data_IF_862295290428
#
_entry.id   IF_862295290428
#
_cell.length_a   1.000
_cell.length_b   1.000
_cell.length_c   1.000
_cell.angle_alpha   90.00
_cell.angle_beta   90.00
_cell.angle_gamma   90.00
#
_symmetry.space_group_name_H-M   'P 1'
#
loop_
_entity.id
_entity.type
_entity.pdbx_description
1 polymer ?
#
# COMPACT_ATOMS: atom_id res chain seq x y z
N UNK A 1 -4.30 64.75 -20.19
CA UNK A 1 -4.00 63.66 -19.73
C UNK A 1 -3.88 63.65 -18.16
N UNK A 2 -4.55 62.65 -17.34
CA UNK A 2 -4.27 63.01 -16.20
C UNK A 2 -3.12 61.73 -15.77
N UNK A 3 -2.49 62.57 -14.57
CA UNK A 3 -1.50 61.93 -13.66
C UNK A 3 -1.75 60.90 -12.83
N UNK A 4 -1.49 59.54 -13.54
CA UNK A 4 -1.74 58.33 -12.26
C UNK A 4 -1.33 58.39 -10.79
N UNK A 5 -2.12 58.87 -9.82
CA UNK A 5 -1.75 58.83 -8.40
C UNK A 5 -0.14 57.76 -7.90
N UNK A 6 0.81 58.08 -8.12
CA UNK A 6 2.07 57.04 -7.22
C UNK A 6 1.43 56.41 -6.02
N UNK A 7 0.64 57.05 -5.25
CA UNK A 7 0.71 56.42 -3.52
C UNK A 7 -0.30 55.36 -3.75
N UNK A 8 -1.70 55.54 -4.87
CA UNK A 8 -2.67 54.65 -5.29
C UNK A 8 -2.31 53.53 -6.14
N UNK A 9 -0.91 53.63 -7.11
CA UNK A 9 -0.68 52.43 -7.47
C UNK A 9 0.45 51.85 -6.37
N UNK A 10 0.69 52.23 -5.30
CA UNK A 10 1.68 51.87 -4.31
C UNK A 10 1.19 50.96 -3.71
N UNK A 11 -0.41 51.74 -2.90
CA UNK A 11 -0.91 50.66 -2.11
C UNK A 11 -1.85 49.77 -2.92
N UNK A 12 -2.16 49.48 -3.60
CA UNK A 12 -2.40 48.39 -4.82
C UNK A 12 -1.82 47.64 -4.99
N UNK A 13 -0.30 47.76 -5.05
CA UNK A 13 0.53 46.83 -5.34
C UNK A 13 0.67 45.96 -4.13
N UNK A 14 1.13 46.99 -2.67
CA UNK A 14 1.30 46.08 -1.61
C UNK A 14 -0.01 45.40 -1.02
N UNK A 15 -1.41 46.00 -0.88
CA UNK A 15 -2.67 44.62 -0.99
C UNK A 15 -2.30 43.56 -2.23
N UNK A 16 -2.36 43.35 -3.36
CA UNK A 16 -2.24 42.02 -4.23
C UNK A 16 -0.76 41.45 -3.72
N UNK A 17 0.19 41.76 -2.93
CA UNK A 17 1.40 41.12 -2.63
C UNK A 17 0.92 39.99 -0.91
N UNK A 18 -0.18 41.08 -0.31
CA UNK A 18 -0.57 40.45 0.73
C UNK A 18 -1.46 39.76 0.28
N UNK A 19 -2.40 39.59 -0.50
CA UNK A 19 -3.38 38.68 -1.07
C UNK A 19 -2.70 37.51 -1.27
N UNK A 20 -1.69 37.71 -2.02
CA UNK A 20 -0.95 36.71 -2.76
C UNK A 20 -0.17 35.59 -1.56
N UNK A 21 0.50 36.58 -0.60
CA UNK A 21 1.28 35.47 0.55
C UNK A 21 0.17 34.95 1.61
N UNK A 22 -1.17 35.34 1.77
CA UNK A 22 -1.76 34.54 2.68
C UNK A 22 -2.42 33.46 1.90
N UNK A 23 -2.77 34.08 0.49
CA UNK A 23 -3.16 32.47 -0.33
C UNK A 23 -2.09 31.21 -0.75
N UNK A 24 -0.91 31.53 -0.65
CA UNK A 24 0.16 30.69 -0.43
C UNK A 24 0.39 30.42 0.93
N UNK A 25 -0.10 30.81 1.69
CA UNK A 25 -0.38 30.02 3.48
C UNK A 25 -0.82 29.21 3.27
N UNK A 26 -2.46 29.73 2.88
CA UNK A 26 -3.23 28.89 3.14
C UNK A 26 -3.11 27.79 1.76
N UNK A 27 -2.63 27.63 1.24
CA UNK A 27 -2.11 26.70 0.09
C UNK A 27 -1.18 25.35 1.21
N UNK A 28 -0.13 26.34 1.64
CA UNK A 28 0.78 25.53 2.13
C UNK A 28 0.32 24.56 3.47
N UNK A 29 -0.59 25.21 3.92
CA UNK A 29 -1.38 24.63 5.63
C UNK A 29 -2.25 23.70 4.80
N UNK A 30 -3.25 23.86 3.86
CA UNK A 30 -3.85 22.90 3.28
C UNK A 30 -3.32 21.62 2.83
N UNK A 31 -2.13 21.43 2.07
CA UNK A 31 -1.48 20.71 1.33
C UNK A 31 -0.58 19.62 2.87
N UNK A 32 -0.17 20.60 3.92
CA UNK A 32 0.07 19.64 5.21
C UNK A 32 -1.28 19.52 5.74
N UNK A 33 -2.19 19.91 6.25
CA UNK A 33 -3.27 18.98 6.57
C UNK A 33 -3.56 18.00 6.03
N UNK A 34 -3.57 18.00 4.52
CA UNK A 34 -3.98 16.89 3.39
C UNK A 34 -3.13 15.85 3.95
N UNK A 35 -1.43 16.37 3.69
CA UNK A 35 -0.79 15.48 3.71
C UNK A 35 -0.76 14.55 5.52
N UNK A 36 -1.19 15.01 6.29
CA UNK A 36 -1.46 14.66 8.16
C UNK A 36 -2.75 13.72 7.94
N UNK A 37 -3.75 13.96 7.16
CA UNK A 37 -4.62 13.34 7.28
C UNK A 37 -4.62 12.05 6.30
N UNK A 38 -3.32 12.17 5.35
CA UNK A 38 -3.68 11.07 4.52
C UNK A 38 -1.97 10.11 4.81
N UNK A 39 -1.56 10.68 5.94
CA UNK A 39 0.04 10.42 6.36
C UNK A 39 -0.01 10.34 7.92
N UNK A 40 -0.81 9.70 8.95
CA UNK A 40 -0.93 9.13 10.03
C UNK A 40 -0.91 7.66 9.89
N UNK A 41 0.14 7.22 9.68
CA UNK A 41 0.91 5.97 9.51
C UNK A 41 0.01 4.93 11.38
N UNK A 42 -1.08 4.37 11.26
CA UNK A 42 -1.76 4.08 12.05
C UNK A 42 -0.50 2.99 13.16
N UNK A 43 -1.24 2.80 14.67
CA UNK A 43 -0.07 2.15 15.00
C UNK A 43 -0.05 0.65 14.91
N UNK A 44 -1.17 0.01 13.74
CA UNK A 44 -1.14 -0.86 13.09
C UNK A 44 -0.49 -1.12 12.12
N UNK A 45 -0.49 0.00 11.47
CA UNK A 45 0.71 0.01 10.02
C UNK A 45 2.24 -0.03 10.81
N UNK A 46 2.32 0.45 11.85
CA UNK A 46 3.88 0.32 12.61
C UNK A 46 4.23 -1.25 13.05
N UNK A 47 2.78 -1.93 13.31
CA UNK A 47 3.28 -3.77 14.14
C UNK A 47 3.55 -4.40 12.62
N UNK A 48 2.68 -4.01 11.43
CA UNK A 48 2.78 -4.42 9.85
C UNK A 48 4.18 -4.35 9.41
N UNK A 49 4.67 -2.89 9.69
CA UNK A 49 5.95 -2.99 9.10
C UNK A 49 7.10 -3.51 10.03
N UNK A 50 6.78 -3.89 11.04
CA UNK A 50 8.11 -4.08 12.30
C UNK A 50 7.73 -5.99 11.66
N UNK A 51 6.27 -6.25 11.83
CA UNK A 51 6.75 -7.59 11.31
C UNK A 51 6.92 -8.29 10.02
N UNK A 52 6.91 -7.04 8.95
CA UNK A 52 7.65 -7.78 8.04
C UNK A 52 9.09 -7.30 7.83
N UNK A 53 9.63 -6.64 8.75
CA UNK A 53 10.93 -6.55 8.86
C UNK A 53 11.38 -8.16 10.04
N UNK A 54 10.65 -8.33 10.97
CA UNK A 54 11.17 -9.82 10.64
C UNK A 54 10.94 -10.66 10.92
N UNK A 55 10.18 -11.28 9.83
CA UNK A 55 9.80 -12.28 8.78
C UNK A 55 11.29 -12.32 7.37
N UNK A 56 11.25 -10.84 7.45
CA UNK A 56 12.30 -10.77 6.35
C UNK A 56 13.98 -11.34 6.81
N UNK A 57 13.80 -11.43 7.75
CA UNK A 57 15.15 -11.78 8.77
C UNK A 57 15.82 -13.24 8.22
N UNK A 58 14.28 -13.97 7.96
CA UNK A 58 14.27 -15.69 7.80
C UNK A 58 14.11 -15.49 6.34
N UNK A 59 13.77 -14.42 5.63
CA UNK A 59 13.28 -15.07 4.11
C UNK A 59 14.81 -14.88 3.32
N UNK A 60 15.31 -15.94 2.17
CA UNK A 60 13.96 -16.65 1.26
C UNK A 60 13.94 -17.79 2.53
N UNK A 61 12.68 -18.13 2.79
CA UNK A 61 12.65 -19.75 3.43
C UNK A 61 11.06 -20.18 2.57
N UNK A 62 11.30 -21.32 2.64
CA UNK A 62 10.76 -22.92 1.63
C UNK A 62 9.18 -22.61 2.55
N UNK A 63 8.21 -22.12 2.06
CA UNK A 63 6.67 -22.63 3.12
C UNK A 63 6.85 -23.96 2.85
N UNK A 64 6.38 -24.82 1.98
CA UNK A 64 6.63 -26.08 1.48
C UNK A 64 7.63 -26.56 0.49
N UNK A 65 7.55 -27.87 -0.15
CA UNK A 65 8.21 -28.10 -1.09
C UNK A 65 7.94 -27.18 -2.36
N UNK A 66 6.56 -26.65 -2.97
CA UNK A 66 6.48 -25.88 -4.13
C UNK A 66 6.61 -24.76 -4.04
N UNK A 67 6.79 -23.82 -2.90
CA UNK A 67 6.40 -22.40 -2.75
C UNK A 67 7.24 -22.03 -1.44
N UNK A 68 8.34 -20.49 -2.24
CA UNK A 68 9.23 -20.40 -1.67
C UNK A 68 8.46 -18.77 -1.57
N UNK A 69 8.83 -18.25 0.25
CA UNK A 69 8.35 -16.77 0.38
C UNK A 69 9.59 -16.06 0.28
N UNK A 70 10.08 -15.23 -0.66
CA UNK A 70 10.84 -14.15 -1.07
C UNK A 70 11.13 -13.38 -0.11
N UNK A 71 10.07 -12.21 0.55
CA UNK A 71 9.97 -11.61 1.70
C UNK A 71 8.34 -11.06 1.71
N UNK A 72 8.24 -10.14 2.86
CA UNK A 72 6.99 -9.60 2.39
C UNK A 72 7.41 -7.79 2.69
N UNK A 73 6.11 -7.30 2.28
CA UNK A 73 6.43 -5.64 2.34
C UNK A 73 5.02 -5.46 3.19
N UNK A 74 5.16 -4.00 3.04
CA UNK A 74 3.62 -3.57 3.70
C UNK A 74 3.36 -1.98 2.84
N UNK A 75 2.19 -1.78 2.07
CA UNK A 75 1.84 -0.99 1.50
C UNK A 75 1.02 0.12 2.47
N UNK A 76 0.88 0.83 1.65
CA UNK A 76 -0.19 1.88 2.19
C UNK A 76 -1.21 1.31 2.52
N UNK A 77 -2.25 1.95 3.62
CA UNK A 77 -3.55 1.46 3.84
C UNK A 77 -3.44 0.03 4.62
N UNK A 78 -2.59 -0.67 5.62
CA UNK A 78 -2.81 -1.66 5.91
C UNK A 78 -2.69 -2.91 5.46
N UNK A 79 -2.02 -2.65 3.98
CA UNK A 79 -2.04 -3.74 2.80
C UNK A 79 -0.34 -4.55 3.58
N UNK A 80 -0.32 -5.91 3.86
CA UNK A 80 0.54 -6.48 3.80
C UNK A 80 0.63 -7.38 2.80
N UNK A 81 2.01 -7.57 2.39
CA UNK A 81 2.19 -8.31 0.78
C UNK A 81 3.24 -9.37 1.16
N UNK A 82 2.77 -10.61 0.61
CA UNK A 82 3.62 -11.71 0.24
C UNK A 82 3.87 -11.52 -0.77
N UNK A 83 5.44 -12.10 -1.04
CA UNK A 83 5.75 -12.09 -2.06
C UNK A 83 6.40 -13.98 -2.25
N UNK A 84 5.71 -14.31 -2.92
CA UNK A 84 6.00 -15.92 -3.27
C UNK A 84 6.81 -16.08 -4.87
N UNK A 85 7.42 -17.49 -4.35
CA UNK A 85 8.12 -18.13 -5.74
C UNK A 85 7.37 -19.47 -5.99
N UNK A 86 6.86 -19.66 -6.93
CA UNK A 86 6.21 -21.32 -7.38
C UNK A 86 7.94 -21.90 -7.77
N UNK A 87 8.31 -22.70 -7.08
CA UNK A 87 9.65 -22.75 -7.56
C UNK A 87 10.06 -24.37 -8.52
N UNK A 88 8.75 -25.22 -8.32
CA UNK A 88 8.75 -25.74 -9.53
C UNK A 88 7.79 -25.46 -10.67
N UNK A 89 7.66 -24.33 -10.55
CA UNK A 89 6.64 -23.60 -12.22
C UNK A 89 7.23 -22.63 -12.36
N UNK A 90 6.92 -22.91 -14.16
CA UNK A 90 7.04 -22.09 -15.32
C UNK A 90 6.07 -21.74 -15.72
N UNK A 91 6.31 -20.35 -16.13
CA UNK A 91 5.34 -19.35 -16.91
C UNK A 91 5.17 -20.27 -18.25
N UNK A 92 3.75 -20.13 -18.74
CA UNK A 92 3.74 -20.84 -20.08
C UNK A 92 3.32 -22.08 -19.68
N UNK A 93 4.00 -23.10 -18.88
CA UNK A 93 3.26 -24.59 -19.08
C UNK A 93 2.54 -24.86 -18.16
N UNK A 94 1.31 -24.01 -17.71
CA UNK A 94 0.50 -24.42 -17.40
C UNK A 94 -0.79 -23.13 -17.39
N UNK A 95 -1.98 -23.37 -17.28
CA UNK A 95 -3.28 -22.63 -17.04
C UNK A 95 -3.03 -21.76 -15.97
N UNK A 96 -2.68 -20.72 -15.96
CA UNK A 96 -2.51 -19.44 -14.81
C UNK A 96 -3.71 -18.97 -14.42
N UNK A 97 -4.94 -19.10 -15.12
CA UNK A 97 -6.31 -18.64 -14.63
C UNK A 97 -6.66 -19.75 -13.50
N UNK A 98 -6.15 -20.80 -14.06
CA UNK A 98 -7.44 -22.09 -12.84
C UNK A 98 -6.42 -22.09 -11.96
N UNK A 99 -4.88 -21.88 -11.85
CA UNK A 99 -4.18 -21.80 -10.89
C UNK A 99 -4.49 -20.95 -9.57
N UNK A 100 -4.79 -19.28 -10.36
CA UNK A 100 -5.37 -18.64 -9.70
C UNK A 100 -6.54 -18.14 -8.65
N UNK A 101 -7.57 -18.86 -9.28
CA UNK A 101 -8.83 -19.35 -8.97
C UNK A 101 -8.27 -20.33 -7.58
N UNK A 102 -8.10 -21.57 -7.92
CA UNK A 102 -8.01 -22.31 -7.34
C UNK A 102 -6.88 -21.81 -5.92
N UNK A 103 -5.93 -20.96 -5.93
CA UNK A 103 -5.46 -20.16 -4.70
C UNK A 103 -6.30 -19.31 -4.44
N UNK A 104 -7.07 -18.63 -5.07
CA UNK A 104 -7.77 -17.56 -4.54
C UNK A 104 -8.87 -18.09 -3.17
N UNK A 105 -9.60 -19.59 -3.54
CA UNK A 105 -10.29 -20.14 -2.44
C UNK A 105 -9.84 -20.82 -1.47
N UNK A 106 -8.34 -21.20 -1.66
CA UNK A 106 -7.82 -21.79 -0.61
C UNK A 106 -7.43 -21.20 0.29
N UNK A 107 -7.06 -19.78 -0.37
CA UNK A 107 -6.45 -18.74 0.41
C UNK A 107 -7.51 -18.02 1.67
N UNK A 108 -8.48 -17.77 0.36
CA UNK A 108 -9.73 -17.31 1.35
C UNK A 108 -10.23 -17.87 2.37
N UNK A 109 -10.26 -19.37 1.99
CA UNK A 109 -10.35 -20.32 3.63
C UNK A 109 -9.58 -20.11 4.56
N UNK A 110 -8.06 -19.86 4.09
CA UNK A 110 -7.76 -20.18 5.29
C UNK A 110 -7.72 -18.59 6.21
N UNK A 111 -7.46 -17.61 5.35
CA UNK A 111 -7.95 -16.32 5.84
C UNK A 111 -9.06 -16.21 6.92
N UNK A 112 -10.53 -16.98 6.25
CA UNK A 112 -11.48 -17.01 7.36
C UNK A 112 -11.01 -17.84 8.35
N UNK A 113 -10.30 -18.90 8.47
CA UNK A 113 -10.41 -19.86 9.49
C UNK A 113 -9.91 -19.94 10.32
N UNK A 114 -8.29 -19.41 9.99
CA UNK A 114 -7.04 -19.33 10.56
C UNK A 114 -6.97 -18.34 11.97
N UNK A 115 -7.01 -19.02 12.90
CA UNK A 115 -6.64 -18.30 14.27
C UNK A 115 -5.45 -16.98 14.17
N UNK A 116 -4.34 -17.49 13.35
CA UNK A 116 -3.24 -16.19 13.04
C UNK A 116 -3.57 -15.31 12.38
N UNK A 117 -4.17 -15.40 11.39
CA UNK A 117 -4.80 -14.03 10.79
C UNK A 117 -5.90 -13.30 11.79
N UNK A 118 -6.17 -13.41 12.38
CA UNK A 118 -7.75 -13.22 13.86
C UNK A 118 -7.00 -11.52 13.94
N UNK A 119 -5.65 -11.17 13.99
CA UNK A 119 -5.48 -9.69 13.88
C UNK A 119 -5.24 -8.95 13.40
N UNK A 120 -4.98 -10.12 12.06
CA UNK A 120 -5.35 -9.24 11.12
C UNK A 120 -6.72 -8.74 10.34
N UNK A 121 -8.00 -9.63 10.41
CA UNK A 121 -9.20 -9.40 10.36
C UNK A 121 -9.67 -8.46 11.34
N UNK A 122 -9.73 -8.48 12.64
CA UNK A 122 -9.84 -7.29 13.69
C UNK A 122 -9.67 -6.07 13.44
N UNK A 123 -8.24 -5.96 12.45
CA UNK A 123 -7.70 -4.54 12.28
C UNK A 123 -8.21 -4.15 10.64
N UNK A 124 -9.13 -4.65 10.51
CA UNK A 124 -9.38 -4.90 8.86
C UNK A 124 -8.13 -4.24 7.41
N UNK A 125 -7.15 -5.18 7.94
CA UNK A 125 -6.06 -5.21 7.15
C UNK A 125 -6.38 -5.94 5.50
N UNK A 126 -5.85 -5.30 4.52
CA UNK A 126 -5.60 -5.92 3.22
C UNK A 126 -4.65 -7.05 3.28
N UNK A 127 -4.40 -8.21 2.63
CA UNK A 127 -3.72 -9.06 2.57
C UNK A 127 -3.36 -9.38 1.15
N UNK A 128 -2.31 -9.45 0.64
CA UNK A 128 -1.76 -9.35 -1.57
C UNK A 128 -0.56 -10.45 -1.16
N UNK A 129 -0.96 -11.50 -2.09
CA UNK A 129 -0.05 -12.68 -2.32
C UNK A 129 0.02 -12.19 -3.68
N UNK A 130 1.63 -12.40 -3.79
CA UNK A 130 2.28 -11.88 -5.26
C UNK A 130 2.98 -13.40 -5.41
N UNK A 131 2.35 -13.80 -6.71
CA UNK A 131 3.47 -15.06 -6.72
C UNK A 131 4.18 -14.86 -8.00
N UNK A 132 5.47 -15.07 -8.18
CA UNK A 132 6.44 -15.72 -9.34
C UNK A 132 6.54 -17.13 -9.76
N UNK A 133 7.18 -17.07 -10.62
CA UNK A 133 7.60 -18.71 -11.71
C UNK A 133 9.34 -18.60 -10.71
N UNK A 134 9.24 -19.88 -10.89
CA UNK A 134 10.85 -20.13 -10.78
C UNK A 134 12.17 -19.11 -11.64
N UNK A 135 11.70 -18.51 -12.51
CA UNK A 135 12.37 -17.48 -13.41
C UNK A 135 12.54 -16.56 -12.74
N UNK A 136 11.20 -16.30 -11.79
CA UNK A 136 10.93 -14.64 -11.46
C UNK A 136 10.10 -13.79 -12.18
N UNK A 137 9.27 -14.42 -13.17
CA UNK A 137 8.37 -14.01 -14.19
C UNK A 137 7.00 -13.85 -13.03
N UNK A 138 5.98 -12.68 -12.98
CA UNK A 138 4.97 -12.88 -12.82
C UNK A 138 4.00 -13.34 -13.32
N UNK A 139 3.35 -14.12 -12.15
CA UNK A 139 2.15 -15.05 -12.55
C UNK A 139 0.99 -14.35 -12.38
N UNK A 140 0.71 -13.92 -10.96
CA UNK A 140 -0.50 -13.56 -10.31
C UNK A 140 -0.66 -12.89 -9.32
N UNK A 141 -1.20 -11.68 -9.33
CA UNK A 141 -1.51 -11.26 -7.89
C UNK A 141 -2.88 -11.62 -7.18
N UNK A 142 -3.18 -11.91 -6.04
CA UNK A 142 -4.24 -12.27 -5.39
C UNK A 142 -4.61 -10.86 -3.94
N UNK A 143 -5.42 -10.17 -3.93
CA UNK A 143 -5.75 -9.64 -3.30
C UNK A 143 -6.83 -9.80 -2.13
N UNK A 144 -6.87 -9.65 -0.92
CA UNK A 144 -8.20 -9.99 0.15
C UNK A 144 -8.67 -8.86 0.78
N UNK A 145 -9.35 -8.25 0.69
CA UNK A 145 -9.66 -6.75 1.62
C UNK A 145 -10.58 -7.54 2.80
N UNK A 146 -11.51 -6.20 3.65
CA UNK A 146 -11.96 -6.99 5.15
C UNK A 146 -13.42 -7.48 4.25
N UNK A 147 -14.14 -6.84 3.06
CA UNK A 147 -15.31 -7.20 1.85
C UNK A 147 -15.34 -8.67 1.57
N UNK A 148 -13.87 -9.43 1.59
CA UNK A 148 -13.91 -10.84 1.05
C UNK A 148 -14.21 -11.90 2.49
N UNK A 149 -14.35 -11.14 3.58
CA UNK A 149 -13.43 -12.17 4.78
C UNK A 149 -14.44 -12.18 6.05
N UNK A 150 -15.12 -11.02 5.87
CA UNK A 150 -16.28 -10.44 7.04
C UNK A 150 -17.18 -10.68 6.20
#
# INVERSE_FOLDING_TARGET
MIPSNPKAKEMASKRKKIILFFGLIIILTGAFAIKKLFFTDSIFDRQLYSLSQEINQSTPIMIDENIRLERTSVKRGEIFVYHYTLVNMEKGKFEENELKEFFREQILDNIKNNPDLKYFKENQASMVYDYKDKNMESLFELRFTPKDYN
#
